data_IF_551016832202
#
_entry.id   IF_551016832202
#
_cell.length_a   1.000
_cell.length_b   1.000
_cell.length_c   1.000
_cell.angle_alpha   90.00
_cell.angle_beta   90.00
_cell.angle_gamma   90.00
#
_symmetry.space_group_name_H-M   'P 1'
#
loop_
_entity.id
_entity.type
_entity.pdbx_description
1 polymer ?
#
# COMPACT_ATOMS: atom_id res chain seq x y z
N UNK A 1 -4.99 -12.29 -18.96
CA UNK A 1 -3.74 -12.08 -19.01
C UNK A 1 -3.56 -12.64 -20.79
N UNK A 2 -2.63 -12.14 -21.58
CA UNK A 2 -2.48 -12.56 -22.94
C UNK A 2 -1.51 -13.57 -22.83
N UNK A 3 -1.40 -14.88 -23.58
CA UNK A 3 -0.41 -15.98 -23.75
C UNK A 3 1.34 -15.08 -23.58
N UNK A 4 2.15 -16.08 -23.15
CA UNK A 4 3.70 -15.27 -23.43
C UNK A 4 4.00 -16.43 -23.87
N UNK A 5 5.08 -15.97 -25.38
CA UNK A 5 5.21 -17.33 -26.01
C UNK A 5 7.24 -16.58 -26.11
N UNK A 6 7.80 -18.17 -25.42
CA UNK A 6 8.97 -17.74 -26.01
C UNK A 6 9.97 -18.90 -25.96
N UNK A 7 10.57 -18.98 -26.47
CA UNK A 7 11.67 -20.56 -26.50
C UNK A 7 12.31 -21.17 -24.94
N UNK A 8 12.48 -22.18 -25.09
CA UNK A 8 12.98 -23.13 -23.97
C UNK A 8 14.20 -22.06 -23.19
N UNK A 9 14.60 -22.42 -22.28
CA UNK A 9 15.43 -21.49 -21.78
C UNK A 9 15.57 -19.79 -21.94
N UNK A 10 14.52 -19.31 -22.29
CA UNK A 10 14.88 -18.09 -22.70
C UNK A 10 14.40 -17.13 -21.40
N UNK A 11 14.78 -16.16 -20.99
CA UNK A 11 14.67 -14.99 -19.98
C UNK A 11 13.13 -14.52 -19.82
N UNK A 12 12.69 -15.30 -19.16
CA UNK A 12 11.04 -14.33 -18.83
C UNK A 12 10.63 -13.62 -17.85
N UNK A 13 9.88 -12.27 -17.65
CA UNK A 13 9.70 -11.68 -16.39
C UNK A 13 7.99 -12.19 -16.00
N UNK A 14 7.63 -12.04 -15.00
CA UNK A 14 6.35 -12.10 -14.41
C UNK A 14 5.64 -11.19 -15.12
N UNK A 15 4.17 -11.66 -15.51
CA UNK A 15 3.27 -10.24 -15.89
C UNK A 15 2.53 -9.71 -14.69
N UNK A 16 2.60 -8.51 -15.15
CA UNK A 16 1.73 -7.29 -14.44
C UNK A 16 0.98 -8.35 -13.49
N UNK A 17 1.10 -7.57 -12.30
CA UNK A 17 -0.53 -8.64 -10.96
C UNK A 17 -1.37 -8.32 -11.64
N UNK A 18 -2.50 -9.30 -12.16
CA UNK A 18 -3.91 -8.79 -12.00
C UNK A 18 -4.77 -7.92 -10.94
N UNK A 19 -6.02 -7.62 -10.90
CA UNK A 19 -6.69 -6.70 -9.72
C UNK A 19 -7.66 -7.89 -9.38
N UNK A 20 -8.34 -7.95 -8.67
CA UNK A 20 -9.71 -8.56 -8.19
C UNK A 20 -10.02 -8.14 -6.98
N UNK A 21 -11.31 -7.41 -6.77
CA UNK A 21 -12.05 -6.66 -5.86
C UNK A 21 -12.16 -7.48 -4.66
N UNK A 22 -11.86 -6.69 -3.42
CA UNK A 22 -11.63 -7.69 -2.19
C UNK A 22 -10.81 -8.99 -2.05
N UNK A 23 -9.53 -8.58 -3.01
CA UNK A 23 -8.38 -9.85 -2.39
C UNK A 23 -7.18 -9.43 -3.05
N UNK A 24 -6.41 -9.82 -2.30
CA UNK A 24 -5.05 -8.96 -2.37
C UNK A 24 -3.97 -11.03 -3.42
N UNK A 25 -3.53 -10.45 -4.86
CA UNK A 25 -2.82 -10.91 -5.69
C UNK A 25 -1.74 -12.05 -4.50
N UNK A 26 -1.35 -13.18 -4.27
CA UNK A 26 -0.57 -14.10 -3.90
C UNK A 26 0.27 -14.80 -4.80
N UNK A 27 0.36 -14.22 -6.22
CA UNK A 27 1.63 -15.22 -6.88
C UNK A 27 0.74 -15.60 -7.98
N UNK A 28 1.60 -16.28 -9.00
CA UNK A 28 1.15 -16.88 -10.11
C UNK A 28 1.78 -19.11 -9.71
N UNK A 29 1.12 -19.81 -9.95
CA UNK A 29 0.64 -20.91 -9.76
C UNK A 29 0.43 -22.08 -10.78
N UNK A 30 0.92 -23.27 -11.01
CA UNK A 30 0.46 -23.93 -11.70
C UNK A 30 -0.73 -25.11 -11.16
N UNK A 31 -1.47 -25.55 -12.24
CA UNK A 31 -2.31 -26.49 -11.45
C UNK A 31 -2.57 -27.53 -12.32
N UNK A 32 -2.67 -28.99 -11.67
CA UNK A 32 -2.95 -29.94 -13.03
C UNK A 32 -4.56 -30.42 -13.39
N UNK A 33 -5.08 -29.39 -12.77
CA UNK A 33 -7.07 -29.61 -12.59
C UNK A 33 -7.65 -28.89 -13.21
N UNK A 34 -6.86 -27.69 -13.83
CA UNK A 34 -7.49 -26.77 -14.45
C UNK A 34 -7.85 -25.57 -13.47
N UNK A 35 -6.87 -25.62 -12.50
CA UNK A 35 -6.95 -24.01 -11.41
C UNK A 35 -8.08 -24.15 -10.29
N UNK A 36 -8.22 -25.89 -10.21
CA UNK A 36 -8.87 -26.09 -8.67
C UNK A 36 -8.14 -26.25 -7.72
N UNK A 37 -6.76 -26.73 -7.78
CA UNK A 37 -6.07 -26.87 -6.82
C UNK A 37 -4.87 -26.13 -7.59
N UNK A 38 -4.38 -25.53 -6.95
CA UNK A 38 -2.65 -24.67 -7.15
C UNK A 38 -1.67 -25.58 -6.53
N UNK A 39 -0.65 -25.52 -7.54
CA UNK A 39 0.47 -26.14 -6.57
C UNK A 39 0.82 -25.39 -5.13
N UNK A 40 1.85 -25.83 -4.26
CA UNK A 40 2.13 -25.28 -3.35
C UNK A 40 3.47 -24.60 -3.39
N UNK A 41 4.25 -24.49 -4.46
CA UNK A 41 4.86 -23.59 -4.70
C UNK A 41 4.99 -22.69 -5.91
N UNK A 42 5.00 -21.37 -5.35
CA UNK A 42 4.77 -20.28 -6.33
C UNK A 42 5.69 -20.19 -7.77
N UNK A 43 5.51 -20.15 -9.13
CA UNK A 43 5.82 -20.00 -10.39
C UNK A 43 7.22 -19.04 -10.08
N UNK A 44 7.87 -19.50 -10.40
CA UNK A 44 9.45 -18.75 -10.44
C UNK A 44 9.72 -17.98 -12.33
N UNK A 45 9.69 -16.91 -11.69
CA UNK A 45 9.96 -16.28 -13.32
C UNK A 45 11.25 -16.48 -14.06
N UNK A 46 12.07 -17.08 -14.20
CA UNK A 46 13.66 -17.09 -14.79
C UNK A 46 13.86 -17.33 -15.93
N UNK A 47 13.28 -18.57 -16.43
CA UNK A 47 13.40 -19.13 -17.40
C UNK A 47 11.71 -19.59 -17.93
N UNK A 48 11.97 -19.95 -19.47
CA UNK A 48 10.76 -20.72 -20.11
C UNK A 48 10.83 -22.02 -19.88
N UNK A 49 9.94 -22.71 -19.36
CA UNK A 49 10.38 -23.75 -19.40
C UNK A 49 10.10 -24.99 -20.71
N UNK A 50 10.33 -26.16 -21.04
CA UNK A 50 10.23 -26.63 -22.16
C UNK A 50 8.82 -27.59 -22.26
N UNK A 51 8.45 -25.96 -22.00
CA UNK A 51 6.61 -27.39 -22.14
C UNK A 51 5.55 -26.15 -22.28
N UNK A 52 4.71 -26.76 -22.88
CA UNK A 52 3.42 -25.47 -22.66
C UNK A 52 2.70 -25.99 -21.03
N UNK A 53 2.35 -24.99 -20.48
CA UNK A 53 1.90 -24.64 -19.39
C UNK A 53 0.50 -23.60 -18.91
N UNK A 54 -0.14 -23.38 -18.27
CA UNK A 54 -1.33 -22.40 -17.62
C UNK A 54 -0.67 -22.17 -16.29
N UNK A 55 -0.53 -20.44 -16.23
CA UNK A 55 -0.44 -20.31 -14.55
C UNK A 55 -1.74 -19.88 -14.12
N UNK A 56 -1.69 -19.74 -13.59
CA UNK A 56 -3.31 -19.57 -12.49
C UNK A 56 -3.00 -18.24 -11.06
N UNK A 57 -3.81 -17.26 -11.27
CA UNK A 57 -3.48 -16.49 -9.81
C UNK A 57 -3.79 -17.06 -8.78
N UNK A 58 -3.17 -17.03 -7.83
CA UNK A 58 -4.05 -17.27 -6.40
C UNK A 58 -4.16 -15.40 -5.61
N UNK A 59 -5.40 -16.28 -5.21
CA UNK A 59 -5.72 -14.64 -4.58
C UNK A 59 -5.95 -14.84 -2.94
N UNK A 60 -5.70 -14.45 -2.21
CA UNK A 60 -5.82 -14.13 -0.49
C UNK A 60 -7.28 -13.10 -0.18
N UNK A 61 -8.16 -13.33 0.36
CA UNK A 61 -9.22 -12.46 1.15
C UNK A 61 -8.06 -11.00 1.34
N UNK A 62 -8.93 -9.94 0.77
CA UNK A 62 -7.57 -8.44 1.41
C UNK A 62 -8.91 -8.20 2.95
N UNK A 63 -8.48 -8.98 3.76
CA UNK A 63 -9.59 -9.01 4.90
C UNK A 63 -8.39 -8.50 5.80
N UNK A 64 -8.36 -7.18 6.44
CA UNK A 64 -8.10 -6.20 7.17
C UNK A 64 -8.74 -6.15 8.65
N UNK A 65 -10.13 -6.05 8.94
CA UNK A 65 -11.08 -6.14 9.49
C UNK A 65 -10.59 -6.46 10.61
N UNK A 66 -10.85 -5.77 12.01
CA UNK A 66 -10.78 -6.02 13.08
C UNK A 66 -8.89 -5.80 13.45
N UNK A 67 -7.96 -5.07 12.48
CA UNK A 67 -6.69 -5.21 12.45
C UNK A 67 -6.17 -3.58 12.86
N UNK A 68 -5.50 -3.59 13.37
CA UNK A 68 -5.10 -2.11 14.01
C UNK A 68 -3.27 -1.88 13.10
N UNK A 69 -3.24 -0.96 12.79
CA UNK A 69 -1.79 -0.71 12.04
C UNK A 69 -1.06 0.78 12.34
N UNK A 70 -0.31 0.17 13.34
CA UNK A 70 0.49 1.90 13.39
C UNK A 70 1.64 2.48 12.25
N UNK A 71 1.78 3.66 12.26
CA UNK A 71 2.60 3.94 11.46
C UNK A 71 4.50 3.54 12.21
N UNK A 72 5.18 2.75 11.69
CA UNK A 72 6.95 2.77 11.72
C UNK A 72 7.75 2.98 11.08
N UNK A 73 7.68 3.52 10.13
CA UNK A 73 8.96 4.31 9.40
C UNK A 73 8.16 5.03 8.15
N UNK A 74 9.23 6.16 7.78
CA UNK A 74 8.91 6.73 6.91
C UNK A 74 10.41 7.11 5.80
N UNK A 75 10.32 7.32 4.68
CA UNK A 75 10.86 7.85 3.75
C UNK A 75 10.84 8.74 2.69
N UNK A 76 11.61 9.28 2.10
CA UNK A 76 11.10 10.83 1.38
C UNK A 76 12.15 10.54 0.27
N UNK A 77 11.50 10.75 -0.88
CA UNK A 77 12.25 10.85 -2.21
C UNK A 77 12.16 12.41 -2.81
N UNK A 78 13.38 12.74 -2.59
CA UNK A 78 13.62 14.42 -2.95
C UNK A 78 12.81 13.79 -5.03
N UNK A 79 12.33 15.40 -4.92
CA UNK A 79 12.25 16.02 -6.54
C UNK A 79 13.48 16.65 -6.72
N UNK A 80 14.43 17.08 -6.19
CA UNK A 80 15.87 17.80 -6.76
C UNK A 80 16.84 17.53 -5.49
N UNK A 81 18.06 17.56 -5.51
CA UNK A 81 18.75 17.95 -4.94
C UNK A 81 18.79 19.19 -4.14
N UNK A 82 18.44 19.92 -5.40
CA UNK A 82 18.49 21.85 -4.43
C UNK A 82 17.33 21.84 -3.79
N UNK A 83 16.24 21.08 -3.77
CA UNK A 83 15.21 21.20 -3.29
C UNK A 83 15.17 20.71 -1.78
N UNK A 84 15.60 19.80 -1.64
CA UNK A 84 16.55 18.82 -0.62
C UNK A 84 17.07 20.02 0.19
N UNK A 85 18.25 20.49 -0.50
CA UNK A 85 19.26 21.32 0.24
C UNK A 85 18.25 22.74 0.81
N UNK A 86 17.44 23.32 -0.14
CA UNK A 86 17.02 24.57 0.60
C UNK A 86 16.13 24.40 1.72
N UNK A 87 15.22 22.92 1.41
CA UNK A 87 14.82 22.69 2.71
C UNK A 87 15.34 22.47 3.76
N UNK A 88 16.46 21.74 3.97
CA UNK A 88 17.49 20.95 4.93
C UNK A 88 17.98 22.14 5.64
N UNK A 89 18.39 23.50 5.14
CA UNK A 89 18.94 24.36 5.27
C UNK A 89 17.80 25.18 6.08
N UNK A 90 16.55 25.43 5.51
CA UNK A 90 15.75 26.82 5.99
C UNK A 90 15.38 25.57 7.39
N UNK A 91 14.90 24.39 7.45
CA UNK A 91 14.56 23.81 8.99
C UNK A 91 16.14 23.70 9.99
N UNK A 92 17.09 23.94 9.61
CA UNK A 92 18.47 23.73 10.15
C UNK A 92 18.41 22.54 10.51
N UNK A 93 18.15 21.13 9.79
CA UNK A 93 17.91 20.02 10.15
C UNK A 93 19.20 19.34 9.01
N UNK A 94 19.70 17.72 9.28
CA UNK A 94 20.47 17.17 8.21
C UNK A 94 18.92 16.14 7.82
N UNK A 95 19.39 15.51 6.69
CA UNK A 95 18.33 15.13 6.11
C UNK A 95 17.84 13.40 7.00
N UNK A 96 18.75 13.03 7.91
CA UNK A 96 18.76 11.99 9.10
C UNK A 96 17.30 12.63 9.76
N UNK A 97 17.62 13.80 10.31
CA UNK A 97 17.07 14.24 11.54
C UNK A 97 15.55 14.62 11.20
N UNK A 98 15.51 14.87 9.34
CA UNK A 98 14.25 15.28 8.79
C UNK A 98 13.33 14.33 8.55
N UNK A 99 14.16 13.14 8.03
CA UNK A 99 13.27 11.91 7.88
C UNK A 99 12.77 11.07 9.38
N UNK A 100 13.65 11.13 10.42
CA UNK A 100 13.44 11.23 12.00
C UNK A 100 12.03 11.99 12.16
N UNK A 101 12.18 13.68 12.41
CA UNK A 101 10.92 13.91 12.22
C UNK A 101 9.71 13.68 11.28
N UNK A 102 9.71 13.51 10.42
CA UNK A 102 8.31 12.37 9.72
C UNK A 102 8.09 11.96 10.02
N UNK A 103 9.13 11.27 10.21
CA UNK A 103 8.91 9.54 10.86
C UNK A 103 7.83 9.50 12.64
N UNK A 104 8.45 10.57 13.27
CA UNK A 104 7.87 10.60 14.51
C UNK A 104 6.34 11.19 15.22
N UNK A 105 5.84 11.58 14.01
CA UNK A 105 4.15 11.28 14.24
C UNK A 105 3.60 10.16 14.30
N UNK A 106 2.54 10.29 15.12
CA UNK A 106 2.30 8.90 15.52
C UNK A 106 0.66 9.09 14.88
N UNK A 107 0.50 8.05 13.60
CA UNK A 107 -0.48 7.53 13.01
C UNK A 107 -1.01 6.10 13.24
N UNK A 108 -2.44 6.25 13.62
CA UNK A 108 -3.09 4.92 13.11
C UNK A 108 -3.97 4.45 13.23
N UNK A 109 -4.31 3.45 12.21
CA UNK A 109 -5.20 3.32 11.18
C UNK A 109 -5.88 1.53 12.10
N UNK A 110 -7.53 1.99 12.47
CA UNK A 110 -7.90 0.85 13.25
C UNK A 110 -9.16 0.70 12.42
N UNK A 111 -9.32 -0.53 11.84
CA UNK A 111 -10.53 -0.94 11.13
C UNK A 111 -11.34 -1.69 11.81
N UNK A 112 -12.47 -1.92 11.18
CA UNK A 112 -13.52 -1.79 12.14
C UNK A 112 -13.56 -3.93 11.90
N UNK A 113 -14.18 -4.45 12.65
CA UNK A 113 -14.41 -6.10 12.74
C UNK A 113 -15.63 -6.46 11.51
N UNK A 114 -16.75 -5.52 11.98
CA UNK A 114 -17.95 -5.92 11.28
C UNK A 114 -17.83 -4.97 9.88
N UNK A 115 -17.71 -3.70 9.63
CA UNK A 115 -17.75 -3.12 9.04
C UNK A 115 -16.58 -2.50 7.63
N UNK A 116 -16.66 -1.65 6.78
CA UNK A 116 -15.85 -1.19 5.56
C UNK A 116 -15.60 0.47 6.24
N UNK A 117 -15.43 0.37 7.50
CA UNK A 117 -14.91 1.85 8.57
C UNK A 117 -13.83 1.40 8.80
N UNK A 118 -12.65 2.66 8.91
CA UNK A 118 -11.79 2.42 9.85
C UNK A 118 -11.63 3.95 10.57
N UNK A 119 -11.05 4.13 11.74
CA UNK A 119 -10.74 5.16 12.45
C UNK A 119 -9.13 5.18 12.17
N UNK A 120 -8.83 6.13 11.86
CA UNK A 120 -7.85 7.25 11.53
C UNK A 120 -7.48 8.37 13.04
N UNK A 121 -6.06 7.31 13.88
CA UNK A 121 -5.43 8.65 14.95
C UNK A 121 -4.67 9.13 14.68
N UNK A 122 -4.26 10.46 14.57
CA UNK A 122 -3.26 10.99 14.65
C UNK A 122 -2.42 12.19 16.00
N UNK A 123 -0.61 11.95 16.11
CA UNK A 123 -0.62 12.72 16.69
C UNK A 123 0.64 13.20 16.41
N UNK A 124 0.15 14.53 16.18
CA UNK A 124 1.76 15.04 15.30
C UNK A 124 3.03 16.23 15.97
N UNK A 125 2.63 15.52 17.69
CA UNK A 125 4.01 15.84 18.37
C UNK A 125 3.40 17.82 18.99
N UNK A 126 3.65 18.20 19.85
CA UNK A 126 3.79 19.45 20.42
C UNK A 126 4.23 20.38 19.43
N UNK A 127 3.62 21.55 19.11
CA UNK A 127 3.99 22.50 18.33
C UNK A 127 2.33 23.50 17.42
N UNK A 128 2.59 24.43 16.85
CA UNK A 128 1.96 25.25 16.33
C UNK A 128 1.04 24.83 15.64
N UNK A 129 1.81 23.72 14.40
CA UNK A 129 1.26 22.97 13.27
C UNK A 129 0.82 21.71 14.18
N UNK A 130 1.53 21.12 14.76
CA UNK A 130 1.22 20.06 15.96
C UNK A 130 -0.41 19.98 16.27
N UNK A 131 -0.72 18.76 16.00
CA UNK A 131 -2.31 18.68 16.54
C UNK A 131 -2.42 16.73 16.84
N UNK A 132 -3.41 16.58 17.49
CA UNK A 132 -3.99 15.12 17.58
C UNK A 132 -5.82 14.87 17.75
N UNK A 133 -6.14 13.96 16.90
CA UNK A 133 -7.31 13.83 16.79
C UNK A 133 -7.79 12.11 16.44
N UNK A 134 -8.60 12.45 15.80
CA UNK A 134 -8.91 11.23 15.36
C UNK A 134 -10.21 11.26 14.60
N UNK A 135 -10.87 10.63 13.39
CA UNK A 135 -11.86 10.54 12.48
C UNK A 135 -12.14 8.90 11.90
N UNK A 136 -13.34 8.85 11.51
CA UNK A 136 -13.74 7.61 10.62
C UNK A 136 -14.06 8.00 9.12
N UNK A 137 -13.64 7.00 8.63
CA UNK A 137 -14.05 6.85 7.26
C UNK A 137 -14.16 5.39 6.73
N UNK A 138 -14.63 5.46 5.52
CA UNK A 138 -14.96 4.17 4.71
C UNK A 138 -14.16 3.88 3.92
N UNK A 139 -13.93 2.55 3.64
CA UNK A 139 -12.75 1.92 2.94
C UNK A 139 -13.72 1.05 1.61
N UNK A 140 -12.47 0.58 0.86
CA UNK A 140 -12.59 -0.76 0.28
C UNK A 140 -11.02 -0.90 -0.66
N UNK A 141 -11.33 -2.23 -0.79
CA UNK A 141 -9.86 -2.74 -0.96
C UNK A 141 -9.92 -3.28 -2.62
N UNK A 142 -8.92 -2.55 -3.67
CA UNK A 142 -9.18 -3.05 -4.95
C UNK A 142 -7.79 -3.83 -5.44
N UNK A 143 -7.60 -4.90 -5.31
CA UNK A 143 -6.77 -5.48 -5.27
C UNK A 143 -5.95 -5.16 -4.37
N UNK A 144 -4.41 -4.46 -4.66
CA UNK A 144 -3.61 -4.44 -3.10
C UNK A 144 -4.01 -3.22 -2.57
N UNK A 145 -4.82 -2.13 -3.69
CA UNK A 145 -5.28 -0.34 -3.28
C UNK A 145 -6.03 -0.56 -2.03
N UNK A 146 -5.70 0.00 -1.17
CA UNK A 146 -7.20 0.87 0.14
C UNK A 146 -7.43 1.75 -0.68
N UNK A 147 -8.74 2.14 -0.77
CA UNK A 147 -9.52 3.28 -0.73
C UNK A 147 -9.87 3.60 -0.08
N UNK A 148 -9.74 4.80 1.03
CA UNK A 148 -10.45 5.68 1.43
C UNK A 148 -12.03 6.57 1.19
N UNK A 149 -12.90 6.79 1.74
CA UNK A 149 -13.78 7.44 1.45
C UNK A 149 -14.42 8.02 2.85
N UNK A 150 -15.04 10.01 2.39
CA UNK A 150 -15.28 10.48 4.09
C UNK A 150 -16.84 10.19 3.76
N UNK A 151 -17.73 9.24 3.11
CA UNK A 151 -18.62 9.58 2.95
C UNK A 151 -18.89 7.90 2.54
N UNK A 152 -20.59 7.67 2.39
CA UNK A 152 -21.03 6.35 1.59
C UNK A 152 -21.67 7.11 0.02
N UNK A 153 -21.75 8.46 -0.11
CA UNK A 153 -21.87 9.09 -1.19
C UNK A 153 -20.94 8.86 -2.03
N UNK A 154 -19.85 9.41 -1.87
CA UNK A 154 -18.44 9.34 -2.01
C UNK A 154 -17.99 8.04 -2.55
N UNK A 155 -18.10 6.76 -1.66
CA UNK A 155 -17.59 5.42 -1.77
C UNK A 155 -19.01 5.19 -2.80
N UNK A 156 -20.15 5.27 -3.30
CA UNK A 156 -20.94 4.68 -4.80
C UNK A 156 -20.34 5.79 -5.65
N UNK A 157 -19.64 6.83 -5.77
CA UNK A 157 -19.17 7.77 -6.70
C UNK A 157 -17.36 7.01 -6.89
N UNK A 158 -17.19 6.56 -6.50
CA UNK A 158 -15.68 6.42 -6.57
C UNK A 158 -14.72 7.69 -6.29
N UNK A 159 -15.37 8.65 -5.18
CA UNK A 159 -14.51 9.99 -5.28
C UNK A 159 -13.65 9.91 -4.06
N UNK A 160 -12.11 9.27 -4.03
CA UNK A 160 -11.79 9.22 -2.81
C UNK A 160 -11.32 10.44 -1.58
N UNK A 161 -11.26 10.15 -0.47
CA UNK A 161 -11.41 10.81 0.67
C UNK A 161 -10.53 12.03 0.11
N UNK A 162 -11.02 13.41 0.59
CA UNK A 162 -10.56 14.61 0.00
C UNK A 162 -10.52 15.67 1.38
N UNK A 163 -11.45 15.60 2.22
CA UNK A 163 -11.24 15.99 3.82
C UNK A 163 -10.92 16.04 4.55
N UNK A 164 -9.49 15.14 4.58
CA UNK A 164 -8.87 14.87 5.36
C UNK A 164 -7.04 15.07 5.18
N UNK A 165 -6.26 16.02 4.99
CA UNK A 165 -5.48 16.35 4.47
C UNK A 165 -4.60 15.00 4.68
N UNK A 166 -4.59 14.18 5.47
CA UNK A 166 -3.49 13.11 5.97
C UNK A 166 -4.21 11.70 4.59
N UNK A 167 -4.95 12.05 4.25
CA UNK A 167 -5.73 11.10 3.08
C UNK A 167 -5.76 11.46 1.74
N UNK A 168 -6.04 12.95 1.65
CA UNK A 168 -6.28 13.38 0.15
C UNK A 168 -4.78 13.50 -0.91
N UNK A 169 -4.90 13.20 -1.38
CA UNK A 169 -3.81 13.05 -2.45
C UNK A 169 -3.01 12.04 -2.09
N UNK A 170 -3.25 10.85 -1.01
CA UNK A 170 -2.28 9.50 -1.15
C UNK A 170 -3.11 8.50 -1.45
N UNK A 171 -1.90 7.41 -1.36
CA UNK A 171 -2.50 6.32 -2.16
C UNK A 171 -1.71 5.08 -1.35
N UNK A 172 -2.66 4.02 -1.14
CA UNK A 172 -1.99 3.08 0.27
C UNK A 172 -2.30 2.02 -0.67
N UNK A 173 -1.40 1.05 -0.01
CA UNK A 173 -1.22 -0.35 -0.56
C UNK A 173 -1.23 -1.39 0.82
N UNK A 174 -1.94 -2.29 0.39
CA UNK A 174 -1.65 -3.23 1.40
C UNK A 174 -0.37 -4.43 1.39
N UNK A 175 0.01 -4.72 2.06
CA UNK A 175 0.86 -6.56 1.34
C UNK A 175 0.26 -7.37 1.13
N UNK A 176 0.66 -8.37 0.44
CA UNK A 176 0.61 -9.72 0.45
C UNK A 176 -0.12 -10.16 1.79
N UNK A 177 0.83 -10.49 2.57
CA UNK A 177 0.56 -10.61 3.81
C UNK A 177 -0.47 -10.30 4.59
N UNK A 178 -0.68 -9.14 4.22
CA UNK A 178 -1.75 -7.87 5.52
C UNK A 178 -1.32 -7.85 6.66
N UNK A 179 0.00 -7.39 6.78
CA UNK A 179 0.87 -7.43 7.57
C UNK A 179 1.50 -5.78 7.22
N UNK A 180 0.90 -4.82 6.18
CA UNK A 180 1.78 -3.82 6.25
C UNK A 180 1.13 -3.29 5.64
N UNK A 181 1.13 -1.55 5.54
CA UNK A 181 0.29 -0.71 4.96
C UNK A 181 1.24 0.46 3.96
N UNK A 182 1.34 0.83 2.71
CA UNK A 182 2.81 1.92 2.55
C UNK A 182 1.24 3.22 2.08
N UNK A 183 1.45 3.94 2.68
CA UNK A 183 0.92 5.66 1.87
C UNK A 183 1.74 5.78 1.40
N UNK A 184 1.45 6.68 0.15
CA UNK A 184 2.75 7.08 -0.88
C UNK A 184 1.66 8.74 -0.94
N UNK A 185 2.77 10.02 -0.37
CA UNK A 185 1.86 10.89 -1.37
C UNK A 185 3.11 11.86 -1.44
N UNK A 186 2.54 12.40 -2.77
CA UNK A 186 3.60 13.15 -3.74
C UNK A 186 3.01 14.89 -3.39
N UNK A 187 4.35 15.64 -2.70
CA UNK A 187 4.00 17.11 -2.06
C UNK A 187 4.93 17.72 -3.81
N UNK A 188 3.85 18.68 -5.00
CA UNK A 188 4.58 19.10 -6.19
C UNK A 188 5.88 20.15 -5.41
N UNK A 189 6.80 20.30 -5.74
CA UNK A 189 7.96 20.89 -5.39
C UNK A 189 8.76 20.51 -4.42
N UNK A 190 8.60 19.13 -3.78
CA UNK A 190 9.29 19.15 -2.55
C UNK A 190 9.36 17.20 -3.25
N UNK A 191 9.01 16.54 -3.19
CA UNK A 191 9.16 14.78 -3.24
C UNK A 191 8.05 13.94 -3.26
N UNK A 192 8.35 12.67 -2.72
CA UNK A 192 7.49 12.03 -2.45
C UNK A 192 7.55 11.10 -1.33
N UNK A 193 6.78 11.42 -0.36
CA UNK A 193 6.60 10.97 1.18
C UNK A 193 6.15 9.33 1.03
N UNK A 194 6.69 8.31 1.77
CA UNK A 194 6.32 6.57 1.72
C UNK A 194 6.45 6.30 2.99
N UNK A 195 5.21 6.36 3.87
CA UNK A 195 4.90 6.03 5.29
C UNK A 195 4.35 4.15 5.32
N UNK A 196 5.39 3.43 6.31
CA UNK A 196 4.70 2.21 6.40
C UNK A 196 4.55 2.24 7.83
N UNK A 197 3.60 1.49 7.89
CA UNK A 197 2.28 0.90 8.54
C UNK A 197 2.35 -0.32 9.10
N UNK A 198 2.53 -1.40 10.30
CA UNK A 198 2.90 -2.08 10.73
C UNK A 198 1.26 -2.57 11.51
N UNK A 199 0.95 -4.10 11.54
CA UNK A 199 0.13 -4.31 11.77
C UNK A 199 0.71 -4.57 13.59
N UNK A 200 -0.25 -4.68 14.05
CA UNK A 200 -0.21 -4.72 15.77
C UNK A 200 -0.36 -6.43 16.22
N UNK A 201 0.56 -6.99 16.72
CA UNK A 201 0.20 -8.02 17.46
C UNK A 201 -0.90 -7.72 18.78
N UNK A 202 -1.73 -8.71 18.43
CA UNK A 202 -2.27 -8.88 19.83
C UNK A 202 -1.63 -9.49 20.74
#
# INVERSE_FOLDING_TARGET
VQPVKASAGAAITAPAAPTKDGFVFAGWYESADGGETLSDTEFGFAYMPARVFTLYAKWATADIKGKTFNKVDATVEWESEAVKQALLTEMEMTEEQYIQFVASSKIKFEFAPDKNTATVTYDQGPGEVGGQGSFGVLYKIKGTAIVFYDSQEDMEKEIPAHNYGLLAGSTFELSADKTTIIQTNTEPGMGTFKYKYSVVAK
#
